data_IF_206582400893
#
_entry.id   IF_206582400893
#
_cell.length_a   1.000
_cell.length_b   1.000
_cell.length_c   1.000
_cell.angle_alpha   90.00
_cell.angle_beta   90.00
_cell.angle_gamma   90.00
#
_symmetry.space_group_name_H-M   'P 1'
#
loop_
_entity.id
_entity.type
_entity.pdbx_description
1 polymer ?
#
# COMPACT_ATOMS: atom_id res chain seq x y z
N UNK A 1 -26.00 7.53 54.48
CA UNK A 1 -26.88 7.37 53.39
C UNK A 1 -27.78 8.76 52.49
N UNK A 2 -26.48 9.33 52.09
CA UNK A 2 -27.06 10.42 50.86
C UNK A 2 -27.10 9.59 49.54
N UNK A 3 -28.01 9.87 48.37
CA UNK A 3 -28.01 9.52 46.80
C UNK A 3 -27.72 10.48 46.63
N UNK A 4 -26.58 10.23 45.80
CA UNK A 4 -25.57 10.91 44.79
C UNK A 4 -26.26 11.34 43.19
N UNK A 5 -27.23 12.40 42.70
CA UNK A 5 -27.86 12.58 41.61
C UNK A 5 -26.80 13.16 40.54
N UNK A 6 -26.89 11.61 40.21
CA UNK A 6 -26.17 11.50 38.79
C UNK A 6 -26.80 12.50 37.51
N UNK A 7 -26.77 13.73 37.33
CA UNK A 7 -27.06 14.60 36.02
C UNK A 7 -26.42 14.19 34.74
N UNK A 8 -26.86 13.28 33.82
CA UNK A 8 -26.62 12.87 32.68
C UNK A 8 -26.79 14.71 31.96
N UNK A 9 -26.06 15.32 31.72
CA UNK A 9 -26.33 16.53 30.70
C UNK A 9 -25.96 16.25 29.84
N UNK A 10 -27.47 16.35 28.69
CA UNK A 10 -26.71 15.79 27.03
C UNK A 10 -26.52 17.10 26.78
N UNK A 11 -24.72 17.17 26.54
CA UNK A 11 -24.37 18.09 25.64
C UNK A 11 -24.86 18.38 24.07
N UNK A 12 -26.14 19.04 23.85
CA UNK A 12 -26.16 19.33 22.68
C UNK A 12 -25.25 20.36 22.05
N UNK A 13 -24.47 19.26 21.07
CA UNK A 13 -23.36 19.96 20.23
C UNK A 13 -23.84 20.67 19.27
N UNK A 14 -23.82 21.86 19.46
CA UNK A 14 -24.62 22.63 18.33
C UNK A 14 -23.95 22.58 17.35
N UNK A 15 -23.81 22.13 16.05
CA UNK A 15 -23.39 21.85 14.63
C UNK A 15 -23.10 23.52 14.61
N UNK A 16 -21.71 24.10 14.01
CA UNK A 16 -21.81 25.07 13.75
C UNK A 16 -22.52 25.37 12.28
N UNK A 17 -23.10 26.59 11.79
CA UNK A 17 -23.42 26.57 10.50
C UNK A 17 -22.94 25.86 9.47
N UNK A 18 -23.09 25.82 9.00
CA UNK A 18 -22.80 24.82 7.48
C UNK A 18 -22.93 25.95 6.81
N UNK A 19 -21.51 26.69 6.21
CA UNK A 19 -21.52 27.71 5.61
C UNK A 19 -21.69 27.46 3.91
N UNK A 20 -22.71 28.70 3.34
CA UNK A 20 -22.43 28.08 1.92
C UNK A 20 -21.28 27.98 1.08
N UNK A 21 -20.71 27.35 0.35
CA UNK A 21 -19.63 27.21 -0.29
C UNK A 21 -19.22 28.91 -1.26
N UNK A 22 -18.43 29.51 -1.50
CA UNK A 22 -18.04 30.56 -1.83
C UNK A 22 -18.27 30.36 -3.52
N UNK A 23 -18.67 31.28 -4.18
CA UNK A 23 -18.75 31.58 -5.76
C UNK A 23 -17.32 31.24 -6.01
N UNK A 24 -15.93 31.38 -5.65
CA UNK A 24 -14.91 31.16 -6.36
C UNK A 24 -14.80 29.77 -6.45
N UNK A 25 -14.95 29.27 -4.99
CA UNK A 25 -14.99 27.85 -4.73
C UNK A 25 -15.69 27.21 -5.99
N UNK A 26 -16.51 27.44 -5.85
CA UNK A 26 -17.57 26.71 -7.21
C UNK A 26 -16.72 26.71 -8.40
N UNK A 27 -16.08 28.09 -8.39
CA UNK A 27 -15.32 27.93 -10.33
C UNK A 27 -14.34 27.32 -10.32
N UNK A 28 -13.55 27.37 -9.22
CA UNK A 28 -12.16 26.72 -9.62
C UNK A 28 -12.68 25.22 -9.45
N UNK A 29 -13.33 25.06 -8.35
CA UNK A 29 -13.94 23.33 -8.51
C UNK A 29 -14.29 22.85 -10.14
N UNK A 30 -15.10 23.65 -10.25
CA UNK A 30 -15.54 23.26 -11.74
C UNK A 30 -14.65 23.34 -13.18
N UNK A 31 -14.19 24.22 -13.03
CA UNK A 31 -12.60 24.07 -13.70
C UNK A 31 -11.69 22.96 -13.57
N UNK A 32 -11.37 22.71 -12.42
CA UNK A 32 -10.51 21.40 -11.75
C UNK A 32 -10.97 20.03 -12.38
N UNK A 33 -12.43 19.82 -12.35
CA UNK A 33 -13.41 18.93 -12.77
C UNK A 33 -13.39 19.29 -14.66
N UNK A 34 -13.43 20.18 -14.98
CA UNK A 34 -13.39 19.83 -16.35
C UNK A 34 -12.19 19.48 -17.40
N UNK A 35 -11.22 20.04 -16.20
CA UNK A 35 -9.92 19.63 -16.33
C UNK A 35 -9.37 17.86 -16.40
N UNK A 36 -10.22 17.14 -15.29
CA UNK A 36 -9.71 16.02 -15.08
C UNK A 36 -10.89 15.43 -16.03
N UNK A 37 -12.31 15.74 -16.25
CA UNK A 37 -12.85 15.06 -17.38
C UNK A 37 -12.28 14.86 -19.38
N UNK A 38 -11.26 16.36 -19.43
CA UNK A 38 -10.58 16.01 -20.72
C UNK A 38 -8.96 15.78 -20.44
N UNK A 39 -8.72 15.06 -19.06
CA UNK A 39 -7.46 14.15 -19.04
C UNK A 39 -6.71 15.12 -18.49
N UNK A 40 -6.47 16.29 -18.31
CA UNK A 40 -5.66 17.39 -18.18
C UNK A 40 -5.20 17.85 -16.80
N UNK A 41 -4.64 16.32 -15.98
CA UNK A 41 -4.63 16.45 -14.31
C UNK A 41 -3.47 17.71 -13.80
N UNK A 42 -2.67 17.66 -14.74
CA UNK A 42 -1.92 18.63 -14.18
C UNK A 42 -2.59 20.31 -14.36
N UNK A 43 -3.64 20.45 -14.99
CA UNK A 43 -4.48 21.65 -15.10
C UNK A 43 -5.12 21.94 -14.42
N UNK A 44 -5.51 20.57 -13.89
CA UNK A 44 -6.35 20.55 -12.47
C UNK A 44 -5.80 20.95 -11.47
N UNK A 45 -4.74 19.99 -11.35
CA UNK A 45 -3.93 20.39 -9.83
C UNK A 45 -3.31 21.40 -9.05
N UNK A 46 -3.25 22.37 -10.64
CA UNK A 46 -2.60 23.94 -10.81
C UNK A 46 -3.61 24.55 -10.25
N UNK A 47 -5.10 24.51 -11.05
CA UNK A 47 -6.29 25.12 -10.77
C UNK A 47 -6.63 25.03 -8.89
N UNK A 48 -6.43 23.95 -8.48
CA UNK A 48 -6.42 23.57 -6.66
C UNK A 48 -5.72 24.22 -6.19
N UNK A 49 -4.22 23.78 -6.86
CA UNK A 49 -3.24 24.64 -6.18
C UNK A 49 -3.41 26.07 -5.88
N UNK A 50 -3.23 27.05 -7.24
CA UNK A 50 -3.46 28.22 -7.10
C UNK A 50 -4.78 28.72 -5.97
N UNK A 51 -6.11 28.50 -5.95
CA UNK A 51 -6.68 28.24 -5.09
C UNK A 51 -6.41 28.36 -3.71
N UNK A 52 -5.87 27.17 -3.42
CA UNK A 52 -5.36 26.89 -2.36
C UNK A 52 -4.56 28.20 -1.35
N UNK A 53 -3.07 28.74 -2.16
CA UNK A 53 -2.68 29.95 -2.17
C UNK A 53 -3.65 31.01 -1.97
N UNK A 54 -4.55 31.26 -2.84
CA UNK A 54 -5.36 32.36 -2.83
C UNK A 54 -6.09 32.12 -1.35
N UNK A 55 -6.45 31.31 -0.82
CA UNK A 55 -7.74 31.11 -0.52
C UNK A 55 -7.69 30.88 1.50
N UNK A 56 -5.78 30.67 1.65
CA UNK A 56 -5.49 29.75 2.83
C UNK A 56 -6.24 30.44 4.07
N UNK A 57 -6.16 28.68 4.77
CA UNK A 57 -6.93 28.65 5.94
C UNK A 57 -8.73 28.65 5.75
N UNK A 58 -9.25 28.70 4.65
CA UNK A 58 -10.73 28.88 4.61
C UNK A 58 -11.00 27.13 4.66
N UNK A 59 -12.06 26.67 4.59
CA UNK A 59 -13.32 25.49 4.40
C UNK A 59 -12.57 24.93 3.25
N UNK A 60 -12.78 25.83 2.03
CA UNK A 60 -12.39 25.47 0.69
C UNK A 60 -11.27 25.44 0.04
N UNK A 61 -10.18 25.64 0.55
CA UNK A 61 -8.71 25.98 0.39
C UNK A 61 -8.18 24.39 0.89
N UNK A 62 -9.19 23.55 2.20
CA UNK A 62 -8.76 21.93 3.03
C UNK A 62 -9.47 21.34 1.84
N UNK A 63 -10.54 21.74 1.65
CA UNK A 63 -11.95 21.01 0.71
C UNK A 63 -10.78 20.62 -1.02
N UNK A 64 -10.07 21.98 -1.28
CA UNK A 64 -9.18 22.14 -2.77
C UNK A 64 -7.92 20.79 -2.39
N UNK A 65 -7.39 20.82 -1.44
CA UNK A 65 -6.33 19.92 -1.06
C UNK A 65 -6.68 18.18 -0.88
N UNK A 66 -7.99 18.24 -0.61
CA UNK A 66 -8.57 16.66 -0.98
C UNK A 66 -9.14 16.55 -2.08
N UNK A 67 -9.58 17.64 -2.97
CA UNK A 67 -9.67 17.16 -4.55
C UNK A 67 -8.18 16.80 -5.31
N UNK A 68 -7.27 17.85 -4.79
CA UNK A 68 -5.76 17.55 -5.31
C UNK A 68 -5.40 16.01 -5.32
N UNK A 69 -5.68 15.48 -4.15
CA UNK A 69 -5.30 14.16 -3.35
C UNK A 69 -6.13 13.06 -3.91
N UNK A 70 -7.51 13.24 -4.43
CA UNK A 70 -8.63 12.50 -4.84
C UNK A 70 -7.82 11.95 -6.83
N UNK A 71 -7.64 13.51 -7.57
CA UNK A 71 -6.97 13.75 -8.67
C UNK A 71 -6.00 12.67 -8.58
N UNK A 72 -4.74 13.14 -7.81
CA UNK A 72 -3.43 12.31 -7.65
C UNK A 72 -3.68 10.53 -7.41
N UNK A 73 -4.94 10.01 -7.36
CA UNK A 73 -4.98 8.88 -7.14
C UNK A 73 -6.15 8.47 -7.91
N UNK A 74 -6.34 8.95 -9.83
CA UNK A 74 -7.51 9.00 -10.18
C UNK A 74 -6.26 7.90 -10.86
N UNK A 75 -6.69 6.67 -11.68
CA UNK A 75 -5.87 5.48 -12.11
C UNK A 75 -5.45 6.07 -13.93
N UNK A 76 -6.61 7.16 -14.17
CA UNK A 76 -6.28 7.62 -15.53
C UNK A 76 -5.72 8.64 -15.89
N UNK A 77 -4.63 9.48 -14.55
CA UNK A 77 -3.67 10.32 -14.28
C UNK A 77 -2.25 9.20 -14.39
N UNK A 78 -1.90 9.67 -15.64
CA UNK A 78 -0.34 9.51 -15.86
C UNK A 78 1.01 10.04 -14.84
N UNK A 79 1.03 10.76 -14.19
CA UNK A 79 1.07 11.20 -13.09
C UNK A 79 0.98 11.13 -11.66
N UNK A 80 -0.10 10.12 -11.81
CA UNK A 80 -0.44 9.20 -10.54
C UNK A 80 0.56 9.19 -9.50
N UNK A 81 0.20 9.94 -7.96
CA UNK A 81 1.43 9.79 -7.35
C UNK A 81 0.85 9.21 -5.73
N UNK A 82 0.49 8.27 -5.13
CA UNK A 82 0.13 7.39 -4.01
C UNK A 82 0.50 8.14 -2.83
N UNK A 83 1.74 7.92 -3.21
CA UNK A 83 2.52 8.58 -1.78
C UNK A 83 2.30 10.04 -1.47
N UNK A 84 2.32 10.87 -2.68
CA UNK A 84 1.98 12.32 -2.10
C UNK A 84 0.35 12.29 -2.10
N UNK A 85 -0.73 11.96 -2.72
CA UNK A 85 -1.74 11.90 -2.44
C UNK A 85 -1.82 11.02 -0.75
N UNK A 86 -1.42 9.97 -0.72
CA UNK A 86 -1.22 10.12 0.75
C UNK A 86 -1.11 11.09 2.45
N UNK A 87 0.23 11.77 1.67
CA UNK A 87 0.60 13.32 2.09
C UNK A 87 -0.60 13.95 2.35
N UNK A 88 -1.10 14.79 1.33
CA UNK A 88 -2.46 15.55 1.34
C UNK A 88 -3.88 14.91 1.97
N UNK A 89 -3.99 13.51 2.18
CA UNK A 89 -5.20 13.00 2.82
C UNK A 89 -4.86 13.45 4.43
N UNK A 90 -3.28 12.96 5.01
CA UNK A 90 -2.99 13.38 6.21
C UNK A 90 -3.06 14.45 6.53
N UNK A 91 -2.63 15.62 5.72
CA UNK A 91 -3.17 17.00 6.01
C UNK A 91 -4.31 17.40 6.20
N UNK A 92 -5.31 16.89 5.43
CA UNK A 92 -7.14 17.41 5.23
C UNK A 92 -7.16 16.42 6.50
N UNK A 93 -7.05 15.46 7.29
CA UNK A 93 -7.32 14.41 8.55
C UNK A 93 -6.68 15.09 9.66
N UNK A 94 -5.71 15.82 9.76
CA UNK A 94 -5.01 17.00 10.89
C UNK A 94 -6.10 17.83 11.09
N UNK A 95 -6.35 18.62 10.32
CA UNK A 95 -7.25 20.27 10.17
C UNK A 95 -8.64 20.24 11.19
N UNK A 96 -8.19 20.67 12.29
CA UNK A 96 -9.51 21.01 13.09
C UNK A 96 -10.35 21.96 12.69
N UNK A 97 -11.45 21.96 12.00
CA UNK A 97 -12.60 21.47 12.71
C UNK A 97 -12.39 20.41 11.71
N UNK A 98 -13.37 19.32 12.19
CA UNK A 98 -13.03 17.95 11.06
C UNK A 98 -14.38 18.41 9.98
N UNK A 99 -13.19 17.83 8.91
CA UNK A 99 -13.05 18.32 7.41
C UNK A 99 -14.73 17.31 6.86
N UNK A 100 -15.47 17.85 6.06
CA UNK A 100 -16.34 17.20 5.19
C UNK A 100 -16.45 16.09 5.41
N UNK A 101 -15.06 15.40 4.57
CA UNK A 101 -14.90 13.80 3.75
C UNK A 101 -14.43 13.20 4.60
N UNK A 102 -14.40 13.08 6.29
CA UNK A 102 -13.07 12.45 6.58
C UNK A 102 -13.75 10.46 6.44
N UNK A 103 -14.78 10.60 6.17
CA UNK A 103 -14.84 9.13 6.13
C UNK A 103 -14.26 8.29 4.66
N UNK A 104 -14.34 9.12 3.33
CA UNK A 104 -13.53 9.76 2.33
C UNK A 104 -12.20 9.57 2.04
N UNK A 105 -11.43 10.49 2.70
CA UNK A 105 -10.84 10.75 3.04
C UNK A 105 -9.54 9.39 3.74
N UNK A 106 -10.41 8.81 4.32
CA UNK A 106 -9.78 7.92 5.74
C UNK A 106 -9.39 6.69 4.70
N UNK A 107 -10.53 6.03 3.71
CA UNK A 107 -10.92 5.08 2.86
C UNK A 107 -9.66 5.03 1.80
N UNK A 108 -9.31 6.68 1.57
CA UNK A 108 -8.45 6.79 -0.15
C UNK A 108 -6.93 6.66 0.83
N UNK A 109 -7.11 7.35 1.74
CA UNK A 109 -5.66 7.03 2.89
C UNK A 109 -5.41 5.68 2.75
N UNK A 110 -5.65 4.66 2.86
CA UNK A 110 -5.64 3.35 3.00
C UNK A 110 -5.42 2.73 1.61
N UNK A 111 -6.44 3.04 0.87
CA UNK A 111 -5.60 2.63 -0.49
C UNK A 111 -5.04 2.88 -1.27
N UNK A 112 -4.32 4.11 -1.28
CA UNK A 112 -3.10 5.17 -1.25
C UNK A 112 -1.86 4.25 -0.91
N UNK A 113 -2.00 3.70 0.56
CA UNK A 113 -1.12 3.21 1.27
C UNK A 113 -0.82 1.96 0.44
N UNK A 114 -1.88 1.36 0.27
CA UNK A 114 -1.86 -0.16 -0.54
C UNK A 114 -1.40 0.13 -1.49
N UNK A 115 -1.68 1.22 -2.40
CA UNK A 115 -0.66 1.05 -3.69
C UNK A 115 0.61 1.29 -3.73
N UNK A 116 0.63 2.37 -2.94
CA UNK A 116 2.52 2.64 -2.63
C UNK A 116 3.04 1.32 -2.25
N UNK A 117 2.45 0.68 -1.44
CA UNK A 117 3.05 -0.55 -1.04
C UNK A 117 3.42 -1.85 -2.26
N UNK A 118 2.71 -1.65 -2.56
CA UNK A 118 2.15 -2.86 -4.22
C UNK A 118 3.27 -2.31 -5.14
N UNK A 119 3.10 -0.84 -5.87
CA UNK A 119 4.54 -0.18 -6.49
C UNK A 119 5.78 -0.74 -5.47
N UNK A 120 6.16 -0.84 -4.73
CA UNK A 120 7.36 -0.71 -3.97
C UNK A 120 7.93 -2.08 -4.31
N UNK A 121 6.51 -3.01 -3.63
CA UNK A 121 7.01 -4.78 -3.79
C UNK A 121 7.61 -5.09 -5.29
N UNK A 122 6.46 -4.54 -6.21
CA UNK A 122 6.90 -4.33 -7.46
C UNK A 122 8.19 -4.44 -8.11
N UNK A 123 8.92 -3.06 -7.91
CA UNK A 123 9.79 -2.96 -8.17
C UNK A 123 11.07 -3.51 -6.99
N UNK A 124 10.91 -3.77 -6.02
CA UNK A 124 12.08 -4.80 -6.15
C UNK A 124 12.24 -6.31 -6.39
N UNK A 125 10.81 -6.83 -6.60
CA UNK A 125 10.61 -7.56 -7.47
C UNK A 125 11.52 -7.42 -8.84
N UNK A 126 11.38 -6.63 -9.57
CA UNK A 126 12.07 -6.07 -10.59
C UNK A 126 13.69 -6.16 -10.55
N UNK A 127 14.08 -5.63 -9.48
CA UNK A 127 15.60 -5.31 -8.96
C UNK A 127 16.00 -6.89 -8.58
N UNK A 128 15.02 -7.71 -8.27
CA UNK A 128 16.10 -9.06 -7.94
C UNK A 128 15.86 -9.96 -9.25
N UNK A 129 14.92 -9.23 -9.98
CA UNK A 129 14.91 -10.34 -11.43
C UNK A 129 15.93 -10.12 -12.35
N UNK A 130 16.47 -8.49 -12.23
CA UNK A 130 17.56 -7.88 -12.86
C UNK A 130 18.77 -8.48 -12.35
N UNK A 131 19.09 -8.48 -11.09
CA UNK A 131 20.29 -9.40 -10.57
C UNK A 131 20.84 -10.51 -10.90
N UNK A 132 19.52 -11.59 -10.85
CA UNK A 132 19.77 -13.01 -10.93
C UNK A 132 20.10 -13.11 -12.82
N UNK A 133 19.64 -12.22 -13.45
CA UNK A 133 19.56 -12.31 -15.36
C UNK A 133 21.41 -11.72 -15.56
N UNK A 134 22.50 -10.68 -14.84
CA UNK A 134 23.25 -9.98 -15.50
C UNK A 134 24.63 -10.79 -14.70
N UNK A 135 24.46 -11.55 -14.64
CA UNK A 135 25.83 -12.42 -14.79
C UNK A 135 26.05 -14.13 -15.56
N UNK A 136 26.85 -13.04 -16.39
CA UNK A 136 26.95 -14.27 -17.46
C UNK A 136 28.69 -14.44 -17.18
N UNK A 137 29.31 -15.11 -16.37
CA UNK A 137 30.79 -15.04 -16.23
C UNK A 137 31.63 -14.55 -15.73
N UNK A 138 31.56 -14.37 -14.15
CA UNK A 138 32.39 -13.95 -12.96
C UNK A 138 32.06 -15.20 -11.89
N UNK A 139 32.74 -15.44 -11.43
CA UNK A 139 32.55 -16.35 -10.04
C UNK A 139 32.65 -15.38 -8.94
N UNK A 140 31.46 -14.46 -8.32
CA UNK A 140 31.34 -14.12 -7.37
C UNK A 140 32.39 -15.01 -6.10
N UNK A 141 32.79 -14.24 -5.08
CA UNK A 141 33.24 -15.71 -3.76
C UNK A 141 31.92 -16.01 -3.11
N UNK A 142 31.82 -17.62 -3.50
CA UNK A 142 31.12 -18.18 -2.71
C UNK A 142 30.87 -18.02 -1.81
N UNK A 143 29.86 -17.08 -0.99
CA UNK A 143 28.86 -16.99 0.08
C UNK A 143 28.85 -18.16 0.92
N UNK A 144 29.12 -18.46 2.19
CA UNK A 144 29.41 -19.63 2.74
C UNK A 144 28.11 -20.23 2.86
N UNK A 145 26.87 -20.05 2.48
CA UNK A 145 25.65 -20.67 2.02
C UNK A 145 25.30 -21.68 0.79
N UNK A 146 26.52 -21.27 -0.03
CA UNK A 146 26.44 -22.40 -1.12
C UNK A 146 27.32 -23.37 -0.56
N UNK A 147 28.40 -23.64 -0.07
CA UNK A 147 29.05 -24.66 0.84
C UNK A 147 27.98 -25.24 1.45
N UNK A 148 27.09 -24.60 2.22
CA UNK A 148 26.32 -25.40 2.96
C UNK A 148 25.30 -26.06 2.78
N UNK A 149 24.71 -24.91 1.27
CA UNK A 149 23.89 -25.99 0.78
C UNK A 149 24.09 -27.46 -0.43
N UNK A 150 25.66 -27.04 -0.82
CA UNK A 150 25.97 -28.34 -0.98
C UNK A 150 26.07 -29.22 -0.18
N UNK A 151 26.98 -29.05 0.83
CA UNK A 151 27.03 -30.33 1.64
C UNK A 151 25.46 -31.02 2.14
N UNK A 152 24.01 -30.13 2.25
CA UNK A 152 23.65 -30.68 2.70
C UNK A 152 22.49 -31.22 1.35
N UNK A 153 22.93 -31.14 0.10
CA UNK A 153 22.35 -31.60 -1.15
C UNK A 153 23.54 -33.11 -1.05
N UNK A 154 24.60 -33.21 -0.75
CA UNK A 154 26.02 -34.52 -0.64
C UNK A 154 25.19 -35.67 0.46
N UNK A 155 24.85 -34.66 1.66
CA UNK A 155 24.49 -35.62 3.12
C UNK A 155 22.85 -36.26 2.40
N UNK A 156 22.00 -35.33 2.03
CA UNK A 156 21.02 -35.94 1.54
C UNK A 156 20.86 -37.41 0.49
N UNK A 157 22.20 -37.14 -0.37
CA UNK A 157 22.12 -38.10 -1.54
C UNK A 157 22.78 -38.99 -0.82
N UNK A 158 23.71 -39.10 0.00
CA UNK A 158 23.86 -40.80 1.06
C UNK A 158 22.82 -40.91 1.52
N UNK A 159 21.94 -40.23 2.19
CA UNK A 159 21.09 -40.62 3.07
C UNK A 159 20.11 -41.24 1.86
N UNK A 160 19.89 -40.98 1.17
CA UNK A 160 19.05 -41.90 -0.15
C UNK A 160 19.48 -42.76 -0.13
N UNK A 161 21.18 -42.61 -0.92
CA UNK A 161 21.43 -44.49 -1.30
C UNK A 161 21.58 -45.26 -0.30
N UNK A 162 21.69 -44.77 0.97
CA UNK A 162 21.65 -45.77 2.06
C UNK A 162 20.25 -46.70 2.33
N UNK A 163 18.96 -45.23 2.73
CA UNK A 163 17.57 -46.06 2.59
C UNK A 163 17.29 -46.64 1.31
N UNK A 164 18.34 -46.56 0.21
CA UNK A 164 17.88 -47.31 -1.29
C UNK A 164 18.33 -48.98 -0.86
N UNK A 165 19.85 -49.01 -0.26
CA UNK A 165 20.26 -50.32 -0.32
C UNK A 165 19.64 -50.82 1.41
N UNK A 166 19.21 -50.60 1.86
CA UNK A 166 18.09 -51.00 3.23
C UNK A 166 16.74 -51.57 2.58
N UNK A 167 16.15 -50.91 1.52
CA UNK A 167 15.00 -51.30 1.11
C UNK A 167 15.26 -52.04 0.03
N UNK A 168 16.48 -52.58 -0.45
CA UNK A 168 17.21 -53.24 -1.37
C UNK A 168 17.40 -54.87 -0.60
N UNK A 169 17.67 -54.58 0.66
CA UNK A 169 18.36 -55.84 1.91
C UNK A 169 17.02 -56.26 2.17
N UNK A 170 15.83 -54.96 2.67
CA UNK A 170 14.34 -55.85 3.21
C UNK A 170 14.08 -56.60 1.75
N UNK A 171 14.12 -56.19 0.41
CA UNK A 171 13.19 -56.67 -0.77
C UNK A 171 13.91 -58.39 -0.72
N UNK A 172 15.49 -58.45 -0.65
CA UNK A 172 15.82 -59.74 -0.46
C UNK A 172 15.49 -60.46 0.42
N UNK A 173 15.49 -59.98 1.59
CA UNK A 173 14.81 -60.83 2.36
C UNK A 173 13.26 -61.13 2.55
N UNK A 174 12.42 -60.46 1.79
CA UNK A 174 11.00 -60.72 1.97
C UNK A 174 10.87 -61.64 0.21
N UNK A 175 11.58 -61.82 -0.45
CA UNK A 175 11.86 -62.43 -1.86
C UNK A 175 12.50 -63.72 -1.54
N UNK A 176 13.47 -64.03 -0.17
CA UNK A 176 13.63 -65.43 -0.16
C UNK A 176 12.58 -66.15 0.49
N UNK A 177 12.51 -67.42 -0.45
CA UNK A 177 11.53 -68.08 -0.16
C UNK A 177 12.19 -69.21 0.54
N UNK A 178 10.77 -69.51 1.66
CA UNK A 178 10.97 -70.18 2.99
C UNK A 178 11.04 -71.32 2.99
N UNK A 179 12.22 -72.46 3.39
CA UNK A 179 12.20 -73.37 3.25
C UNK A 179 11.31 -74.28 3.30
N UNK A 180 10.86 -75.24 2.66
CA UNK A 180 10.03 -76.39 3.03
C UNK A 180 10.73 -76.74 4.01
N UNK A 181 9.41 -77.27 5.02
CA UNK A 181 9.54 -78.10 6.03
C UNK A 181 8.65 -79.56 5.84
#
# INVERSE_FOLDING_TARGET
MSLACLSLACAQRSDPPILAPTLDWITAFSEAQRAVEDRKFNDADAVLADFIKLRRGTPEAREAAFWRAVYLLDPRNRASNPREAALYLDEYLADPPPPANISQARALRGMASTVDSLDGAVRSAQEHATKEVEEPGKPAPATGRETELEKEIEKLKEQLEKANAELDRIKKRLTAPRPPG
#
